data_IF_632072546532
#
_entry.id   IF_632072546532
#
_cell.length_a   1.000
_cell.length_b   1.000
_cell.length_c   1.000
_cell.angle_alpha   90.00
_cell.angle_beta   90.00
_cell.angle_gamma   90.00
#
_symmetry.space_group_name_H-M   'P 1'
#
loop_
_entity.id
_entity.type
_entity.pdbx_description
1 polymer ?
#
# COMPACT_ATOMS: atom_id res chain seq x y z
N UNK A 1 -15.72 38.77 -11.62
CA UNK A 1 -14.64 38.19 -12.13
C UNK A 1 -14.52 36.55 -11.58
N UNK A 2 -13.78 35.88 -13.24
CA UNK A 2 -14.24 34.35 -12.77
C UNK A 2 -12.85 33.50 -12.10
N UNK A 3 -13.41 33.27 -10.78
CA UNK A 3 -12.11 32.30 -10.59
C UNK A 3 -12.34 31.24 -11.37
N UNK A 4 -10.34 31.39 -11.12
CA UNK A 4 -10.32 30.20 -12.35
C UNK A 4 -10.97 28.52 -11.72
N UNK A 5 -11.73 27.95 -10.55
CA UNK A 5 -12.29 27.11 -10.26
C UNK A 5 -14.14 27.12 -11.16
N UNK A 6 -14.20 28.37 -11.60
CA UNK A 6 -15.40 28.47 -12.29
C UNK A 6 -15.06 28.14 -13.49
N UNK A 7 -14.08 28.89 -14.09
CA UNK A 7 -13.33 28.49 -15.40
C UNK A 7 -13.48 26.52 -15.66
N UNK A 8 -12.92 26.01 -14.39
CA UNK A 8 -12.04 24.37 -14.75
C UNK A 8 -13.74 23.93 -14.58
N UNK A 9 -14.71 24.76 -14.41
CA UNK A 9 -16.02 23.86 -13.73
C UNK A 9 -16.67 23.19 -14.96
N UNK A 10 -16.13 23.69 -16.53
CA UNK A 10 -17.40 23.11 -17.91
C UNK A 10 -16.24 22.52 -18.50
N UNK A 11 -14.77 22.25 -18.47
CA UNK A 11 -13.81 21.71 -18.77
C UNK A 11 -13.55 20.08 -17.99
N UNK A 12 -13.83 20.13 -16.54
CA UNK A 12 -13.76 18.89 -15.91
C UNK A 12 -14.74 17.62 -16.79
N UNK A 13 -14.16 16.71 -17.68
CA UNK A 13 -14.48 15.54 -17.89
C UNK A 13 -15.18 14.58 -16.90
N UNK A 14 -14.04 14.21 -16.21
CA UNK A 14 -14.78 13.72 -14.67
C UNK A 14 -14.29 14.08 -13.65
N UNK A 15 -15.23 13.49 -12.40
CA UNK A 15 -15.75 14.04 -11.33
C UNK A 15 -15.06 12.72 -10.50
N UNK A 16 -14.15 12.37 -9.41
CA UNK A 16 -14.11 11.07 -8.69
C UNK A 16 -14.80 11.21 -7.56
N UNK A 17 -15.34 11.16 -6.55
CA UNK A 17 -15.65 10.90 -5.54
C UNK A 17 -14.51 10.60 -4.63
N UNK A 18 -13.85 9.03 -5.07
CA UNK A 18 -13.31 8.20 -4.51
C UNK A 18 -12.63 7.24 -4.97
N UNK A 19 -11.59 7.33 -5.29
CA UNK A 19 -11.25 6.27 -5.89
C UNK A 19 -11.18 4.60 -4.70
N UNK A 20 -11.65 3.42 -5.20
CA UNK A 20 -11.78 2.35 -4.89
C UNK A 20 -10.63 1.55 -4.94
N UNK A 21 -9.61 1.43 -5.79
CA UNK A 21 -8.90 0.62 -5.77
C UNK A 21 -7.36 1.10 -7.03
N UNK A 22 -6.66 1.67 -6.57
CA UNK A 22 -5.32 1.80 -7.42
C UNK A 22 -4.21 0.64 -7.54
N UNK A 23 -4.14 0.05 -8.71
CA UNK A 23 -2.83 -0.79 -9.11
C UNK A 23 -1.84 -0.43 -9.66
N UNK A 24 -0.90 -0.95 -8.78
CA UNK A 24 0.50 -0.19 -9.15
C UNK A 24 1.53 -1.83 -9.78
N UNK A 25 1.44 -1.38 -11.01
CA UNK A 25 1.67 -2.33 -11.47
C UNK A 25 3.14 -2.33 -11.72
N UNK A 26 4.10 -2.74 -10.97
CA UNK A 26 5.27 -2.13 -11.06
C UNK A 26 6.18 -3.32 -12.32
N UNK A 27 7.08 -2.97 -12.82
CA UNK A 27 8.46 -3.64 -13.68
C UNK A 27 9.53 -3.43 -12.84
N UNK A 28 10.27 -4.16 -12.40
CA UNK A 28 12.02 -4.07 -11.85
C UNK A 28 12.44 -4.65 -13.40
N UNK A 29 13.35 -3.71 -14.29
CA UNK A 29 14.06 -4.21 -15.02
C UNK A 29 14.90 -5.74 -14.72
N UNK A 30 15.62 -4.77 -13.61
CA UNK A 30 16.84 -5.48 -12.96
C UNK A 30 16.50 -6.72 -11.84
N UNK A 31 15.60 -7.53 -11.74
CA UNK A 31 14.94 -8.59 -10.84
C UNK A 31 14.78 -9.50 -12.03
N UNK A 32 14.80 -9.66 -13.60
CA UNK A 32 14.15 -10.97 -14.16
C UNK A 32 14.79 -12.04 -14.50
N UNK A 33 15.78 -11.92 -13.62
CA UNK A 33 16.85 -13.75 -13.91
C UNK A 33 17.27 -13.30 -12.37
N UNK A 34 17.54 -14.95 -12.10
CA UNK A 34 18.13 -15.30 -11.16
C UNK A 34 19.10 -14.75 -10.66
N UNK A 35 20.72 -14.66 -12.09
CA UNK A 35 21.96 -13.89 -11.65
C UNK A 35 21.34 -12.61 -11.31
N UNK A 36 20.60 -11.02 -11.80
CA UNK A 36 20.61 -10.03 -11.68
C UNK A 36 19.35 -10.02 -9.99
N UNK A 37 18.75 -11.25 -9.58
CA UNK A 37 18.21 -11.27 -8.04
C UNK A 37 19.49 -11.68 -6.98
N UNK A 38 20.62 -12.24 -7.97
CA UNK A 38 21.53 -12.54 -6.35
C UNK A 38 22.95 -11.42 -6.62
N UNK A 39 22.88 -10.60 -7.63
CA UNK A 39 23.33 -9.01 -7.58
C UNK A 39 22.86 -8.19 -6.85
N UNK A 40 21.51 -8.21 -7.25
CA UNK A 40 20.43 -7.16 -5.97
C UNK A 40 20.69 -7.63 -4.41
N UNK A 41 20.76 -8.59 -4.00
CA UNK A 41 20.76 -9.44 -2.30
C UNK A 41 22.22 -8.95 -2.35
N UNK A 42 23.21 -9.23 -2.91
CA UNK A 42 24.49 -9.38 -2.51
C UNK A 42 25.06 -7.70 -2.32
N UNK A 43 25.14 -7.03 -3.96
CA UNK A 43 25.36 -5.88 -3.72
C UNK A 43 24.62 -4.55 -3.52
N UNK A 44 23.68 -4.55 -3.40
CA UNK A 44 22.64 -3.46 -3.28
C UNK A 44 22.60 -3.81 -1.76
N UNK A 45 22.00 -5.06 -1.09
CA UNK A 45 21.02 -5.38 0.25
C UNK A 45 22.13 -5.88 1.00
N UNK A 46 23.41 -6.31 0.12
CA UNK A 46 24.33 -6.54 1.35
C UNK A 46 24.57 -7.59 2.12
N UNK A 47 23.86 -8.72 1.35
CA UNK A 47 23.88 -10.08 2.24
C UNK A 47 24.53 -10.93 1.71
N UNK A 48 26.05 -11.46 2.32
CA UNK A 48 27.04 -12.27 1.76
C UNK A 48 26.75 -13.42 1.11
N UNK A 49 25.57 -14.02 1.33
CA UNK A 49 24.88 -15.38 0.45
C UNK A 49 23.20 -14.78 -0.09
N UNK A 50 23.20 -14.83 -1.08
CA UNK A 50 22.24 -14.62 -2.05
C UNK A 50 21.08 -15.83 -1.90
N UNK A 51 20.96 -16.01 -0.64
CA UNK A 51 19.58 -16.82 -0.31
C UNK A 51 18.25 -16.43 -0.60
N UNK A 52 17.11 -17.67 -0.68
CA UNK A 52 15.72 -17.08 -0.73
C UNK A 52 15.22 -16.68 0.81
N UNK A 53 16.06 -16.68 1.99
CA UNK A 53 15.91 -16.97 3.13
C UNK A 53 15.74 -15.27 3.49
N UNK A 54 16.68 -14.32 2.54
CA UNK A 54 17.36 -12.75 2.57
C UNK A 54 15.74 -12.23 2.31
N UNK A 55 14.92 -13.08 1.50
CA UNK A 55 13.50 -12.30 1.00
C UNK A 55 12.69 -12.35 2.23
N UNK A 56 12.83 -13.19 3.24
CA UNK A 56 11.96 -13.09 4.01
C UNK A 56 12.54 -12.68 5.30
N UNK A 57 13.60 -11.96 5.70
CA UNK A 57 14.51 -10.82 6.57
C UNK A 57 13.73 -8.99 5.93
N UNK A 58 14.01 -9.58 4.50
CA UNK A 58 13.69 -8.30 3.58
C UNK A 58 12.34 -7.61 4.09
N UNK A 59 11.32 -8.94 3.25
CA UNK A 59 10.08 -8.62 4.05
C UNK A 59 9.14 -8.58 5.20
N UNK A 60 9.86 -9.18 6.56
CA UNK A 60 10.18 -9.05 7.82
C UNK A 60 9.75 -7.53 7.94
N UNK A 61 11.36 -7.06 8.05
CA UNK A 61 11.65 -5.93 7.82
C UNK A 61 10.67 -4.68 7.80
N UNK A 62 10.49 -4.78 6.40
CA UNK A 62 9.06 -3.69 5.86
C UNK A 62 7.47 -4.23 7.04
N UNK A 63 7.29 -5.24 6.57
CA UNK A 63 6.19 -5.14 7.71
C UNK A 63 6.56 -4.74 9.13
N UNK A 64 7.48 -4.89 10.23
CA UNK A 64 7.67 -4.01 10.81
C UNK A 64 7.92 -2.87 11.13
N UNK A 65 8.54 -2.06 9.41
CA UNK A 65 8.36 -0.71 9.49
C UNK A 65 6.82 -0.28 9.22
N UNK A 66 5.71 -0.91 8.58
CA UNK A 66 4.66 -0.60 8.98
C UNK A 66 4.14 -0.63 9.82
N UNK A 67 4.41 -1.80 10.69
CA UNK A 67 3.60 -1.60 11.80
C UNK A 67 4.42 -0.44 12.86
N UNK A 68 5.41 0.01 12.94
CA UNK A 68 5.74 1.24 13.54
C UNK A 68 5.19 2.44 13.29
N UNK A 69 5.13 2.55 11.94
CA UNK A 69 4.63 4.22 11.22
C UNK A 69 3.35 3.82 11.75
N UNK A 70 2.35 2.99 11.81
CA UNK A 70 0.91 2.86 11.96
C UNK A 70 0.96 2.96 13.39
N UNK A 71 1.87 2.55 14.43
CA UNK A 71 1.81 3.16 15.77
C UNK A 71 2.13 4.81 15.92
N UNK A 72 3.40 5.15 15.14
CA UNK A 72 3.49 6.70 15.45
C UNK A 72 2.45 7.47 14.77
N UNK A 73 1.57 6.95 14.05
CA UNK A 73 0.69 7.90 13.10
C UNK A 73 -0.95 7.29 14.18
N UNK A 74 -0.96 6.26 15.26
CA UNK A 74 -2.10 6.24 16.05
C UNK A 74 -3.25 5.44 14.97
N UNK A 75 -2.84 4.87 13.07
CA UNK A 75 -3.48 3.69 12.70
C UNK A 75 -3.67 2.61 13.08
N UNK A 76 -5.06 1.82 13.78
CA UNK A 76 -5.03 0.92 13.85
C UNK A 76 -4.64 -0.04 12.77
N UNK A 77 -4.21 -1.10 13.06
CA UNK A 77 -3.94 -2.19 12.65
C UNK A 77 -5.19 -3.88 12.25
N UNK A 78 -5.99 -4.05 11.17
CA UNK A 78 -6.47 -4.73 11.60
C UNK A 78 -6.20 -6.56 10.68
N UNK A 79 -6.69 -7.52 11.58
CA UNK A 79 -6.22 -8.84 10.71
C UNK A 79 -7.70 -9.22 10.08
N UNK A 80 -8.05 -9.19 9.00
CA UNK A 80 -9.64 -9.60 8.70
C UNK A 80 -9.38 -10.80 8.87
N UNK A 81 -11.39 -11.25 9.25
CA UNK A 81 -10.89 -12.67 9.30
C UNK A 81 -12.17 -12.91 7.82
N UNK A 82 -12.12 -14.83 7.69
CA UNK A 82 -12.93 -14.83 6.60
C UNK A 82 -13.70 -14.89 6.30
N UNK A 83 -14.56 -14.05 5.32
CA UNK A 83 -15.96 -13.15 5.15
C UNK A 83 -16.19 -11.82 5.81
N UNK A 84 -15.24 -11.64 6.43
CA UNK A 84 -15.19 -9.84 6.76
C UNK A 84 -15.54 -8.83 5.33
N UNK A 85 -16.27 -8.47 5.58
CA UNK A 85 -16.89 -7.18 5.12
C UNK A 85 -16.00 -6.40 5.47
N UNK A 86 -14.90 -5.86 4.76
CA UNK A 86 -14.16 -5.07 4.81
C UNK A 86 -14.30 -3.30 4.46
N UNK A 87 -15.22 -2.79 3.58
CA UNK A 87 -16.03 -1.93 3.38
C UNK A 87 -16.98 -1.10 4.94
N UNK A 88 -17.97 -2.29 4.94
CA UNK A 88 -18.39 -2.07 6.62
C UNK A 88 -17.73 -1.88 7.66
N UNK A 89 -16.59 -2.55 7.62
CA UNK A 89 -15.39 -1.95 8.71
C UNK A 89 -14.52 -0.87 8.47
N UNK A 90 -14.39 -0.44 7.47
CA UNK A 90 -13.59 0.89 6.76
C UNK A 90 -14.49 1.96 7.60
N UNK A 91 -16.14 1.90 7.09
CA UNK A 91 -16.89 3.18 6.71
C UNK A 91 -17.44 4.26 8.07
N UNK A 92 -16.87 3.62 9.33
CA UNK A 92 -17.37 4.23 10.20
C UNK A 92 -15.94 4.98 10.10
N UNK A 93 -14.93 4.45 10.04
CA UNK A 93 -13.74 5.55 10.00
C UNK A 93 -13.23 6.23 9.16
N UNK A 94 -13.92 5.82 8.03
CA UNK A 94 -13.86 6.74 6.90
C UNK A 94 -14.88 7.97 7.11
N UNK A 95 -16.01 8.20 7.52
CA UNK A 95 -16.93 9.07 7.95
C UNK A 95 -16.12 9.83 9.08
N UNK A 96 -15.50 9.26 9.94
CA UNK A 96 -15.27 10.33 11.20
C UNK A 96 -13.79 11.02 10.30
N UNK A 97 -12.92 10.33 9.69
CA UNK A 97 -12.27 11.34 8.93
C UNK A 97 -12.30 12.30 8.05
N UNK A 98 -13.87 12.00 7.24
CA UNK A 98 -14.47 12.28 6.41
C UNK A 98 -14.90 14.03 7.12
N UNK A 99 -15.32 13.72 8.62
CA UNK A 99 -16.01 15.09 9.40
C UNK A 99 -14.26 15.97 10.19
N UNK A 100 -13.79 15.22 10.08
CA UNK A 100 -12.15 15.55 10.58
C UNK A 100 -11.47 16.81 9.62
N UNK A 101 -12.06 16.18 8.75
CA UNK A 101 -11.64 17.34 7.31
C UNK A 101 -10.20 16.97 7.25
N UNK A 102 -9.22 17.96 6.18
CA UNK A 102 -7.81 18.36 5.79
C UNK A 102 -7.30 17.26 4.62
N UNK A 103 -6.08 17.40 4.64
CA UNK A 103 -5.23 16.47 3.76
C UNK A 103 -5.39 14.73 3.74
N UNK A 104 -5.96 14.30 3.01
CA UNK A 104 -6.81 12.95 3.10
C UNK A 104 -5.20 11.96 4.06
N UNK A 105 -5.97 11.36 5.24
CA UNK A 105 -5.45 10.50 5.94
C UNK A 105 -5.72 8.92 5.82
N UNK A 106 -4.68 7.96 6.68
CA UNK A 106 -4.35 6.80 6.39
C UNK A 106 -5.44 6.69 7.51
N UNK A 107 -6.79 5.72 7.39
CA UNK A 107 -7.43 5.56 8.68
C UNK A 107 -7.60 3.89 9.06
N UNK A 108 -7.01 3.19 8.65
CA UNK A 108 -6.95 1.69 8.67
C UNK A 108 -5.85 1.24 8.06
N UNK A 109 -4.99 0.02 8.72
CA UNK A 109 -4.34 -0.82 7.51
C UNK A 109 -5.04 -1.73 7.75
N UNK A 110 -5.22 -2.54 7.08
CA UNK A 110 -5.84 -4.07 6.85
C UNK A 110 -5.07 -5.19 6.56
N UNK A 111 -4.72 -6.04 7.07
CA UNK A 111 -3.79 -7.41 6.97
C UNK A 111 -5.08 -8.67 6.28
N UNK A 112 -4.74 -9.14 5.36
CA UNK A 112 -6.05 -10.31 4.87
C UNK A 112 -5.00 -11.27 3.85
N UNK A 113 -4.87 -12.55 3.97
CA UNK A 113 -4.47 -13.49 3.30
C UNK A 113 -4.88 -12.99 2.03
N UNK A 114 -4.04 -13.23 1.07
CA UNK A 114 -4.19 -13.39 -0.74
C UNK A 114 -3.26 -14.61 -0.77
N UNK A 115 -4.20 -15.18 -1.86
CA UNK A 115 -3.54 -16.23 -2.48
C UNK A 115 -2.32 -15.87 -3.58
N UNK A 116 -1.74 -15.89 -3.27
CA UNK A 116 -0.47 -15.56 -4.22
C UNK A 116 0.27 -17.50 -4.97
N UNK A 117 0.18 -17.54 -6.28
CA UNK A 117 1.28 -18.67 -6.86
C UNK A 117 2.04 -18.08 -6.96
N UNK A 118 3.40 -18.42 -6.41
CA UNK A 118 4.54 -17.82 -6.39
C UNK A 118 5.72 -19.30 -7.40
N UNK A 119 6.12 -19.60 -7.96
CA UNK A 119 7.29 -20.62 -8.97
C UNK A 119 7.50 -21.43 -7.65
N UNK A 120 7.22 -22.73 -8.48
CA UNK A 120 7.48 -24.19 -7.56
C UNK A 120 8.80 -24.45 -8.20
#
# INVERSE_FOLDING_TARGET
MADYATLLRDHITLTCRSIDRIFLQAYVPKLQSVGQVCLFLNRQRGYPIPSSAAFGQIGEAYVAAVHRWAEANGVPIRYFAKGDNKEKIAEPLLRAAAADGGDGKVVLIGIAQEKASAWR
#
